data_IF_059390000003
#
_entry.id   IF_059390000003
#
_cell.length_a   1.000
_cell.length_b   1.000
_cell.length_c   1.000
_cell.angle_alpha   90.00
_cell.angle_beta   90.00
_cell.angle_gamma   90.00
#
_symmetry.space_group_name_H-M   'P 1'
#
loop_
_entity.id
_entity.type
_entity.pdbx_description
1 polymer ?
#
# COMPACT_ATOMS: atom_id res chain seq x y z
N UNK A 1 -20.68 -4.94 -10.58
CA UNK A 1 -20.75 -4.58 -9.01
C UNK A 1 -19.38 -4.08 -9.16
N UNK A 2 -19.50 -3.05 -8.61
CA UNK A 2 -18.50 -1.92 -7.90
C UNK A 2 -18.76 -3.05 -6.31
N UNK A 3 -17.19 -3.35 -6.31
CA UNK A 3 -16.90 -4.02 -4.64
C UNK A 3 -15.86 -2.85 -4.05
N UNK A 4 -16.28 -2.49 -2.28
CA UNK A 4 -15.62 -1.56 -1.83
C UNK A 4 -14.01 -1.96 -1.88
N UNK A 5 -13.41 -3.32 -2.10
CA UNK A 5 -12.69 -4.07 -1.25
C UNK A 5 -12.26 -4.84 -2.64
N UNK A 6 -10.58 -4.80 -2.58
CA UNK A 6 -9.40 -5.59 -3.71
C UNK A 6 -10.59 -7.00 -3.18
N UNK A 7 -10.53 -8.09 -4.01
CA UNK A 7 -10.76 -9.40 -4.59
C UNK A 7 -10.06 -9.93 -5.35
N UNK A 8 -8.99 -10.83 -5.15
CA UNK A 8 -8.38 -11.71 -6.62
C UNK A 8 -6.57 -12.53 -5.85
N UNK A 9 -6.32 -12.45 -6.69
CA UNK A 9 -5.01 -13.34 -6.79
C UNK A 9 -3.98 -12.88 -8.08
N UNK A 10 -2.86 -12.51 -7.71
CA UNK A 10 -2.22 -12.39 -8.94
C UNK A 10 -0.29 -12.36 -8.74
N UNK A 11 0.51 -12.68 -10.13
CA UNK A 11 1.34 -12.98 -10.12
C UNK A 11 2.07 -12.11 -11.07
N UNK A 12 3.06 -11.53 -10.53
CA UNK A 12 3.88 -10.55 -11.51
C UNK A 12 5.34 -10.73 -11.13
N UNK A 13 6.56 -10.14 -11.65
CA UNK A 13 7.49 -10.14 -12.01
C UNK A 13 7.92 -8.97 -11.06
N UNK A 14 9.21 -8.83 -10.58
CA UNK A 14 9.46 -7.72 -9.89
C UNK A 14 10.84 -7.47 -10.86
N UNK A 15 11.06 -5.89 -11.48
CA UNK A 15 12.22 -5.54 -12.67
C UNK A 15 13.44 -5.68 -11.96
N UNK A 16 14.48 -5.53 -12.84
CA UNK A 16 15.87 -5.17 -12.41
C UNK A 16 15.88 -3.74 -11.17
N UNK A 17 14.77 -2.85 -11.80
CA UNK A 17 14.55 -1.49 -10.76
C UNK A 17 13.79 -1.10 -9.46
N UNK A 18 13.51 -2.74 -9.48
CA UNK A 18 12.59 -3.26 -8.24
C UNK A 18 11.14 -2.73 -8.19
N UNK A 19 10.26 -2.21 -10.02
CA UNK A 19 9.26 -2.21 -9.95
C UNK A 19 8.40 -3.32 -10.42
N UNK A 20 6.87 -3.02 -10.12
CA UNK A 20 6.03 -4.61 -10.16
C UNK A 20 5.14 -4.29 -10.69
N UNK A 21 4.19 -5.20 -11.71
CA UNK A 21 3.46 -4.53 -12.46
C UNK A 21 2.65 -4.36 -11.70
N UNK A 22 1.11 -3.41 -11.63
CA UNK A 22 0.12 -3.67 -11.13
C UNK A 22 -0.99 -4.68 -11.44
N UNK A 23 -1.25 -5.70 -11.06
CA UNK A 23 -2.19 -6.40 -12.08
C UNK A 23 -3.70 -5.82 -12.88
N UNK A 24 -3.98 -6.39 -13.37
CA UNK A 24 -5.07 -5.80 -14.45
C UNK A 24 -6.45 -5.91 -13.72
N UNK A 25 -6.71 -7.01 -13.65
CA UNK A 25 -7.38 -7.12 -12.24
C UNK A 25 -8.05 -6.08 -11.23
N UNK A 26 -7.17 -5.63 -11.11
CA UNK A 26 -6.99 -4.73 -9.89
C UNK A 26 -7.39 -3.61 -10.42
N UNK A 27 -6.62 -3.33 -11.10
CA UNK A 27 -6.79 -1.52 -12.20
C UNK A 27 -8.06 -1.40 -12.07
N UNK A 28 -9.17 -2.13 -12.45
CA UNK A 28 -10.62 -1.78 -12.98
C UNK A 28 -11.08 -1.38 -11.75
N UNK A 29 -10.58 -1.69 -10.46
CA UNK A 29 -11.21 -1.11 -9.26
C UNK A 29 -10.64 -0.14 -8.67
N UNK A 30 -9.52 0.45 -9.60
CA UNK A 30 -9.16 1.73 -9.09
C UNK A 30 -9.97 2.74 -9.99
N UNK A 31 -10.14 4.28 -9.42
CA UNK A 31 -9.96 5.27 -10.14
C UNK A 31 -8.76 6.19 -10.26
N UNK A 32 -8.96 6.68 -11.82
CA UNK A 32 -7.69 7.57 -11.72
C UNK A 32 -6.99 8.65 -10.90
N UNK A 33 -7.91 9.04 -9.72
CA UNK A 33 -7.63 9.55 -9.08
C UNK A 33 -6.63 9.40 -8.00
N UNK A 34 -6.93 7.55 -7.63
CA UNK A 34 -6.31 6.83 -7.01
C UNK A 34 -5.78 6.29 -7.05
N UNK A 35 -4.85 5.98 -8.65
CA UNK A 35 -3.71 5.36 -9.11
C UNK A 35 -2.28 6.36 -9.09
N UNK A 36 -2.49 8.11 -8.56
CA UNK A 36 -1.89 8.82 -8.51
C UNK A 36 -1.66 9.18 -7.37
N UNK A 37 -1.98 8.58 -6.16
CA UNK A 37 -2.46 9.21 -4.86
C UNK A 37 -2.08 7.52 -3.94
N UNK A 38 -1.06 6.63 -4.44
CA UNK A 38 -1.20 5.53 -3.17
C UNK A 38 -0.23 5.77 -2.03
N UNK A 39 -0.22 4.90 -1.39
CA UNK A 39 0.42 4.29 -0.09
C UNK A 39 0.94 3.25 0.24
N UNK A 40 2.22 2.72 -0.28
CA UNK A 40 3.31 1.60 0.44
C UNK A 40 3.76 1.75 1.43
N UNK A 41 3.60 0.62 3.06
CA UNK A 41 3.47 0.22 3.82
C UNK A 41 4.29 -0.85 3.99
N UNK A 42 4.51 -1.32 5.04
CA UNK A 42 5.15 -3.10 5.92
C UNK A 42 3.99 -3.51 5.88
N UNK A 43 3.65 -4.70 6.22
CA UNK A 43 2.71 -5.47 6.53
C UNK A 43 3.11 -6.75 7.45
N UNK A 44 2.26 -7.44 7.86
CA UNK A 44 2.85 -8.76 8.69
C UNK A 44 4.07 -9.75 7.57
N UNK A 45 4.61 -10.42 8.29
CA UNK A 45 4.80 -11.68 8.04
C UNK A 45 6.11 -11.26 6.26
N UNK A 46 6.25 -10.45 6.69
CA UNK A 46 7.39 -9.55 5.32
C UNK A 46 6.39 -9.54 4.49
N UNK A 47 5.62 -8.77 4.35
CA UNK A 47 4.94 -8.49 2.85
C UNK A 47 4.61 -6.90 2.89
N UNK A 48 4.30 -6.67 1.81
CA UNK A 48 4.36 -5.33 1.86
C UNK A 48 2.74 -4.51 1.39
N UNK A 49 1.86 -3.56 1.93
CA UNK A 49 0.55 -3.37 1.73
C UNK A 49 0.57 -2.04 1.01
N UNK A 50 -0.05 -2.02 0.00
CA UNK A 50 -0.91 -0.90 -0.78
C UNK A 50 -1.90 -0.29 -0.06
N UNK A 51 -1.88 0.88 -0.02
CA UNK A 51 -3.46 1.43 -0.05
C UNK A 51 -3.29 2.53 -0.68
N UNK A 52 -4.94 2.37 -0.84
CA UNK A 52 -5.81 4.08 -1.48
C UNK A 52 -5.45 4.75 -0.25
N UNK A 53 -4.76 6.00 -0.40
CA UNK A 53 -4.49 7.20 0.48
C UNK A 53 -5.75 7.52 1.58
N UNK A 54 -6.88 7.81 0.87
CA UNK A 54 -8.48 7.64 1.74
C UNK A 54 -8.18 6.08 2.82
N UNK A 55 -7.95 4.74 2.45
CA UNK A 55 -7.95 4.30 3.14
C UNK A 55 -6.71 3.75 4.26
N UNK A 56 -5.73 4.44 4.03
CA UNK A 56 -4.73 5.07 4.83
C UNK A 56 -4.50 5.73 6.04
N UNK A 57 -5.54 6.58 5.23
CA UNK A 57 -5.61 7.71 6.38
C UNK A 57 -6.50 7.31 7.35
N UNK A 58 -7.60 6.58 7.17
CA UNK A 58 -8.39 5.64 7.92
C UNK A 58 -7.99 4.92 8.75
N UNK A 59 -6.79 4.06 8.78
CA UNK A 59 -6.20 3.03 8.91
C UNK A 59 -5.15 3.74 10.29
N UNK A 60 -4.47 4.65 9.80
CA UNK A 60 -3.73 5.86 10.71
C UNK A 60 -4.15 6.33 11.94
N UNK A 61 -5.77 6.94 11.80
CA UNK A 61 -6.36 7.57 12.27
C UNK A 61 -7.29 6.35 13.82
N UNK A 62 -7.50 5.27 13.21
CA UNK A 62 -7.83 4.34 14.03
C UNK A 62 -6.58 3.29 15.23
N UNK A 63 -5.37 3.29 14.57
CA UNK A 63 -4.10 3.33 15.06
C UNK A 63 -3.35 4.23 16.07
N UNK A 64 -4.23 5.41 15.69
CA UNK A 64 -3.78 6.72 16.99
C UNK A 64 -4.73 7.04 17.70
N UNK A 65 -5.75 6.35 17.71
CA UNK A 65 -6.93 6.26 18.49
C UNK A 65 -6.65 4.98 19.34
N UNK A 66 -6.06 4.20 19.38
CA UNK A 66 -5.29 2.79 20.46
C UNK A 66 -4.62 3.66 21.82
N UNK A 67 -4.92 2.68 22.56
CA UNK A 67 -3.99 2.97 23.79
C UNK A 67 -2.59 3.10 23.41
N UNK A 68 -2.13 4.11 24.44
CA UNK A 68 -0.20 4.52 24.24
C UNK A 68 0.66 3.05 24.56
N UNK A 69 0.71 1.78 24.62
CA UNK A 69 1.19 0.67 25.27
C UNK A 69 2.58 0.76 24.43
N UNK A 70 3.26 -0.02 24.44
CA UNK A 70 4.74 -0.47 24.13
C UNK A 70 4.72 -0.85 22.80
N UNK A 71 4.07 -1.66 22.60
CA UNK A 71 3.32 -2.54 21.15
C UNK A 71 2.60 -1.57 20.15
N UNK A 72 1.64 -0.53 20.90
CA UNK A 72 1.38 -0.19 19.85
C UNK A 72 2.00 1.08 19.30
N UNK A 73 2.89 1.99 20.19
CA UNK A 73 3.91 2.78 20.18
C UNK A 73 5.40 2.28 18.74
N UNK A 74 5.20 1.03 19.37
CA UNK A 74 6.29 -0.20 18.22
C UNK A 74 5.92 0.09 16.88
N UNK A 75 4.61 0.02 16.87
CA UNK A 75 3.76 -0.59 15.52
C UNK A 75 3.43 0.76 15.09
N UNK A 76 3.39 1.95 15.22
CA UNK A 76 3.38 3.21 14.88
C UNK A 76 4.74 3.67 14.90
N UNK A 77 5.59 3.31 15.14
CA UNK A 77 6.79 4.21 14.82
C UNK A 77 7.60 3.01 13.74
N UNK A 78 6.72 1.53 13.62
CA UNK A 78 7.42 0.83 12.36
C UNK A 78 6.90 1.26 11.25
N UNK A 79 5.73 1.66 11.30
CA UNK A 79 4.96 1.57 10.15
C UNK A 79 4.99 3.32 9.94
N UNK A 80 5.09 4.06 10.70
CA UNK A 80 5.63 5.19 9.76
C UNK A 80 7.15 5.37 9.39
N UNK A 81 8.16 5.07 9.87
CA UNK A 81 9.46 4.75 9.15
C UNK A 81 9.52 4.05 7.99
N UNK A 82 8.73 3.06 7.44
CA UNK A 82 8.90 1.88 6.61
C UNK A 82 7.56 2.21 5.55
N UNK A 83 6.86 3.66 5.78
CA UNK A 83 5.68 3.88 4.62
C UNK A 83 6.30 4.72 3.48
N UNK A 84 5.85 4.82 2.28
CA UNK A 84 5.77 5.90 1.49
C UNK A 84 4.79 6.06 0.14
N UNK A 85 4.46 7.29 -0.09
CA UNK A 85 3.77 7.69 -1.07
C UNK A 85 4.46 6.59 -2.86
N UNK A 86 3.41 6.33 -3.06
CA UNK A 86 3.56 5.41 -4.75
C UNK A 86 2.27 6.11 -5.61
N UNK A 87 3.16 5.99 -7.09
CA UNK A 87 2.32 5.79 -8.06
C UNK A 87 2.45 5.03 -9.02
N UNK A 88 1.09 4.85 -10.06
CA UNK A 88 1.45 4.29 -11.05
C UNK A 88 2.27 4.93 -12.37
N UNK A 89 3.38 4.17 -12.57
CA UNK A 89 4.12 5.08 -14.54
C UNK A 89 3.05 4.82 -15.28
N UNK A 90 3.75 5.18 -16.32
CA UNK A 90 2.66 5.24 -17.51
C UNK A 90 3.18 4.18 -18.45
N UNK A 91 3.77 2.82 -17.50
CA UNK A 91 3.46 1.45 -17.92
C UNK A 91 2.46 0.94 -16.48
N UNK A 92 2.17 0.83 -15.64
CA UNK A 92 1.22 0.64 -14.86
C UNK A 92 1.77 -0.19 -13.99
N UNK A 93 3.35 0.21 -13.17
CA UNK A 93 3.80 -0.23 -12.46
C UNK A 93 4.28 0.41 -11.14
N UNK A 94 4.36 -0.13 -10.13
CA UNK A 94 4.79 0.50 -8.88
C UNK A 94 6.18 0.27 -8.59
N UNK A 95 6.88 1.22 -8.08
CA UNK A 95 8.40 1.23 -7.36
C UNK A 95 8.35 0.73 -6.18
N UNK A 96 8.75 -0.21 -6.01
CA UNK A 96 9.09 -1.04 -4.30
C UNK A 96 10.50 -0.44 -3.72
N UNK A 97 9.65 0.52 -2.96
CA UNK A 97 11.03 1.33 -2.19
C UNK A 97 11.77 0.12 -1.53
N UNK A 98 13.47 0.72 -1.61
CA UNK A 98 13.92 0.10 -1.03
C UNK A 98 14.35 -0.24 0.70
N UNK A 99 13.02 1.05 1.00
CA UNK A 99 13.20 1.21 2.58
C UNK A 99 12.92 0.44 3.33
N UNK A 100 11.85 -0.42 2.79
CA UNK A 100 11.03 -2.13 2.73
C UNK A 100 11.95 -2.80 3.22
#
# INVERSE_FOLDING_TARGET
MNLDFFIGQAKTAIDEKGRTSFPREFRRQLSPEESESMVLSIGPERTLILYELNEFKKFMTELNARPRTRQTEALRSTIQGHTSFVSLDGQNRILLSKKF
#
